data_IF_308143165736
#
_entry.id   IF_308143165736
#
_cell.length_a   1.000
_cell.length_b   1.000
_cell.length_c   1.000
_cell.angle_alpha   90.00
_cell.angle_beta   90.00
_cell.angle_gamma   90.00
#
_symmetry.space_group_name_H-M   'P 1'
#
loop_
_entity.id
_entity.type
_entity.pdbx_description
1 polymer ?
#
# COMPACT_ATOMS: atom_id res chain seq x y z
N UNK A 1 -4.29 -1.27 12.02
CA UNK A 1 -4.00 -0.98 10.79
C UNK A 1 -5.33 -0.54 10.52
N UNK A 2 -5.19 0.61 8.97
CA UNK A 2 -6.24 1.27 8.57
C UNK A 2 -7.16 0.90 7.38
N UNK A 3 -8.37 0.36 6.80
CA UNK A 3 -8.73 -0.03 5.80
C UNK A 3 -9.20 1.15 4.92
N UNK A 4 -7.69 1.50 4.39
CA UNK A 4 -7.91 2.24 3.22
C UNK A 4 -8.08 2.60 1.93
N UNK A 5 -9.45 2.35 1.76
CA UNK A 5 -10.37 2.30 -0.11
C UNK A 5 -11.87 3.35 0.57
N UNK A 6 -11.99 3.16 -1.12
CA UNK A 6 -13.09 4.11 -1.87
C UNK A 6 -14.31 3.14 -1.50
N UNK A 7 -15.25 3.68 -1.43
CA UNK A 7 -16.71 2.76 -1.60
C UNK A 7 -17.22 3.17 -2.81
N UNK A 8 -17.77 1.59 -3.26
CA UNK A 8 -18.03 1.19 -4.47
C UNK A 8 -17.28 2.03 -6.01
N UNK A 9 -15.80 2.11 -5.69
CA UNK A 9 -15.20 3.04 -6.63
C UNK A 9 -15.10 1.67 -8.33
N UNK A 10 -15.03 0.32 -8.19
CA UNK A 10 -15.00 -0.50 -9.27
C UNK A 10 -16.43 0.45 -10.13
N UNK A 11 -17.35 0.34 -9.43
CA UNK A 11 -19.10 0.73 -10.26
C UNK A 11 -18.54 2.59 -10.78
N UNK A 12 -17.96 2.84 -9.92
CA UNK A 12 -17.63 4.74 -10.81
C UNK A 12 -16.70 4.23 -11.49
N UNK A 13 -15.36 3.08 -11.98
CA UNK A 13 -14.47 3.69 -12.86
C UNK A 13 -15.10 3.08 -13.94
N UNK A 14 -16.00 2.22 -13.62
CA UNK A 14 -16.36 1.23 -14.98
C UNK A 14 -17.90 2.52 -15.92
N UNK A 15 -18.14 3.24 -15.09
CA UNK A 15 -18.97 4.31 -15.66
C UNK A 15 -18.00 5.33 -16.08
N UNK A 16 -17.14 5.60 -16.10
CA UNK A 16 -16.37 6.80 -16.50
C UNK A 16 -15.61 6.20 -17.73
N UNK A 17 -15.43 4.65 -18.01
CA UNK A 17 -15.16 4.03 -18.74
C UNK A 17 -16.09 4.24 -20.21
N UNK A 18 -16.99 3.73 -19.70
CA UNK A 18 -18.35 4.35 -20.55
C UNK A 18 -18.86 5.40 -20.91
N UNK A 19 -18.70 6.57 -20.19
CA UNK A 19 -19.27 8.21 -20.70
C UNK A 19 -17.82 8.75 -21.28
N UNK A 20 -16.55 8.49 -21.37
CA UNK A 20 -15.46 9.52 -21.67
C UNK A 20 -14.64 9.87 -20.64
N UNK A 21 -13.27 10.68 -20.87
CA UNK A 21 -12.93 11.54 -19.95
C UNK A 21 -13.15 12.78 -19.57
N UNK A 22 -13.21 12.78 -18.37
CA UNK A 22 -13.84 13.66 -17.18
C UNK A 22 -12.04 14.24 -16.80
N UNK A 23 -12.01 15.76 -18.06
CA UNK A 23 -10.33 16.37 -18.80
C UNK A 23 -10.23 17.16 -17.27
N UNK A 24 -11.29 18.21 -16.87
CA UNK A 24 -11.48 19.04 -16.16
C UNK A 24 -11.72 18.70 -14.70
N UNK A 25 -11.17 18.91 -13.58
CA UNK A 25 -11.99 18.99 -12.13
C UNK A 25 -12.15 20.45 -12.14
N UNK A 26 -13.79 20.77 -12.17
CA UNK A 26 -14.33 21.80 -11.49
C UNK A 26 -14.09 22.07 -10.20
N UNK A 27 -13.46 22.66 -9.43
CA UNK A 27 -13.32 22.62 -8.21
C UNK A 27 -14.62 23.17 -7.33
N UNK A 28 -15.16 24.02 -8.23
CA UNK A 28 -16.54 24.40 -7.52
C UNK A 28 -17.78 23.36 -7.32
N UNK A 29 -17.49 22.18 -7.99
CA UNK A 29 -18.62 21.37 -8.31
C UNK A 29 -18.28 20.02 -6.60
N UNK A 30 -16.78 19.62 -6.49
CA UNK A 30 -16.64 19.56 -5.23
C UNK A 30 -16.71 19.66 -3.75
N UNK A 31 -16.52 21.01 -3.95
CA UNK A 31 -16.63 22.38 -3.01
C UNK A 31 -17.92 23.08 -2.63
N UNK A 32 -19.09 22.63 -3.68
CA UNK A 32 -20.16 22.76 -3.54
C UNK A 32 -20.84 21.51 -2.82
N UNK A 33 -20.51 20.19 -3.15
CA UNK A 33 -21.32 18.53 -2.76
C UNK A 33 -20.36 18.87 -1.40
N UNK A 34 -19.31 19.37 -0.84
CA UNK A 34 -18.56 18.97 0.47
C UNK A 34 -19.23 20.02 1.24
N UNK A 35 -19.04 21.38 0.93
CA UNK A 35 -20.06 22.34 2.04
C UNK A 35 -21.43 21.54 2.14
N UNK A 36 -22.14 21.28 1.13
CA UNK A 36 -23.46 21.09 1.44
C UNK A 36 -23.69 20.01 2.38
N UNK A 37 -22.85 18.95 1.90
CA UNK A 37 -22.44 17.56 3.24
C UNK A 37 -22.14 18.36 4.60
N UNK A 38 -21.44 18.90 4.69
CA UNK A 38 -21.25 19.65 6.08
C UNK A 38 -22.05 20.07 6.78
N UNK A 39 -23.12 21.00 5.91
CA UNK A 39 -23.95 21.31 6.49
C UNK A 39 -25.47 20.62 6.56
N UNK A 40 -25.14 19.51 6.14
CA UNK A 40 -26.18 18.56 6.10
C UNK A 40 -27.26 18.66 5.57
N UNK A 41 -27.10 19.57 4.75
CA UNK A 41 -28.39 19.43 4.00
C UNK A 41 -28.76 18.84 2.37
N UNK A 42 -30.16 18.32 2.35
CA UNK A 42 -30.32 17.96 0.78
C UNK A 42 -30.16 18.53 -0.16
N UNK A 43 -30.12 17.96 -1.21
CA UNK A 43 -30.00 18.38 -3.12
C UNK A 43 -31.25 19.78 -2.97
N UNK A 44 -32.98 18.97 -2.51
CA UNK A 44 -34.05 19.67 -1.99
C UNK A 44 -34.19 21.11 -1.39
N UNK A 45 -33.10 21.27 -0.63
CA UNK A 45 -33.00 21.98 0.33
C UNK A 45 -32.25 23.29 0.43
N UNK A 46 -31.03 23.01 -0.97
CA UNK A 46 -30.33 23.60 -1.49
C UNK A 46 -30.73 24.56 -2.81
N UNK A 47 -31.25 23.48 -3.81
CA UNK A 47 -31.67 24.09 -4.88
C UNK A 47 -33.43 25.22 -4.92
N UNK A 48 -33.98 24.55 -3.87
CA UNK A 48 -35.00 25.24 -3.37
C UNK A 48 -35.53 27.08 -4.46
N UNK A 49 -35.96 27.42 -5.01
CA UNK A 49 -36.64 28.55 -6.04
C UNK A 49 -35.08 29.10 -6.67
N UNK A 50 -34.13 28.31 -7.22
CA UNK A 50 -32.49 28.60 -7.45
C UNK A 50 -32.76 27.52 -9.00
N UNK A 51 -32.52 26.14 -8.90
CA UNK A 51 -32.98 25.14 -9.79
C UNK A 51 -33.54 23.75 -9.28
N UNK A 52 -33.49 22.76 -10.39
CA UNK A 52 -33.58 21.42 -10.33
C UNK A 52 -32.78 20.41 -9.48
N UNK A 53 -33.13 19.31 -8.69
CA UNK A 53 -32.47 18.76 -7.95
C UNK A 53 -31.12 18.23 -9.36
N UNK A 54 -31.94 17.93 -10.03
CA UNK A 54 -30.85 17.25 -11.41
C UNK A 54 -29.97 17.94 -11.18
N UNK A 55 -29.96 19.26 -11.76
CA UNK A 55 -29.32 20.39 -12.51
C UNK A 55 -28.05 20.59 -11.29
N UNK A 56 -28.28 20.33 -10.15
CA UNK A 56 -27.16 20.38 -8.89
C UNK A 56 -26.50 18.89 -8.96
N UNK A 57 -27.41 17.97 -8.97
CA UNK A 57 -26.74 16.63 -8.91
C UNK A 57 -25.61 16.75 -10.28
N UNK A 58 -26.04 17.05 -11.51
CA UNK A 58 -24.69 17.54 -12.27
C UNK A 58 -23.51 18.03 -11.99
N UNK A 59 -23.95 19.18 -11.88
CA UNK A 59 -23.17 19.97 -11.20
C UNK A 59 -22.68 19.11 -10.16
N UNK A 60 -22.81 19.07 -9.52
CA UNK A 60 -21.74 18.30 -8.17
C UNK A 60 -21.16 17.04 -8.48
N UNK A 61 -21.72 16.94 -9.91
CA UNK A 61 -20.80 15.51 -10.42
C UNK A 61 -20.03 15.43 -11.55
N UNK A 62 -19.45 16.77 -11.74
CA UNK A 62 -18.91 17.90 -12.98
C UNK A 62 -19.75 17.19 -14.27
N UNK A 63 -20.73 17.26 -14.33
CA UNK A 63 -21.02 16.39 -15.93
C UNK A 63 -21.97 18.20 -16.44
N UNK A 64 -21.76 19.34 -15.90
CA UNK A 64 -22.20 20.39 -16.90
C UNK A 64 -21.19 21.77 -15.67
N UNK A 65 -20.62 22.24 -16.58
CA UNK A 65 -20.04 23.78 -16.17
C UNK A 65 -21.01 24.32 -15.53
N UNK A 66 -20.41 24.14 -14.50
CA UNK A 66 -20.40 25.16 -13.13
C UNK A 66 -20.39 26.71 -13.03
N UNK A 67 -20.24 27.49 -14.29
CA UNK A 67 -19.61 28.88 -14.73
C UNK A 67 -21.23 29.39 -14.89
N UNK A 68 -22.42 29.95 -14.01
CA UNK A 68 -23.51 30.15 -14.58
C UNK A 68 -24.25 30.89 -13.18
N UNK A 69 -25.10 32.07 -13.49
CA UNK A 69 -25.77 32.94 -12.50
C UNK A 69 -26.55 31.72 -11.60
N UNK A 70 -26.90 30.27 -11.99
CA UNK A 70 -27.99 29.35 -10.87
C UNK A 70 -26.69 28.84 -10.02
N UNK A 71 -25.38 28.93 -10.12
CA UNK A 71 -24.29 27.99 -9.30
C UNK A 71 -23.50 29.61 -8.52
N UNK A 72 -23.61 30.40 -8.81
CA UNK A 72 -23.65 31.95 -8.03
C UNK A 72 -24.75 31.87 -7.16
N UNK A 73 -25.98 31.88 -7.44
CA UNK A 73 -26.65 31.67 -6.18
C UNK A 73 -26.98 30.12 -5.36
N UNK A 74 -26.42 28.99 -6.06
CA UNK A 74 -26.02 28.13 -5.15
C UNK A 74 -24.76 28.60 -4.19
N UNK A 75 -23.66 28.89 -4.49
CA UNK A 75 -23.02 29.30 -3.65
C UNK A 75 -23.07 30.51 -2.63
N UNK A 76 -23.70 31.25 -2.96
CA UNK A 76 -24.76 32.41 -1.50
C UNK A 76 -25.57 32.09 -1.13
N UNK A 77 -26.28 30.61 -1.23
CA UNK A 77 -26.99 30.14 -0.38
C UNK A 77 -26.01 28.85 0.82
N UNK A 78 -24.96 28.60 -0.16
CA UNK A 78 -23.94 27.72 0.85
C UNK A 78 -22.99 28.48 1.63
N UNK A 79 -23.10 30.17 1.81
CA UNK A 79 -22.04 30.62 2.02
C UNK A 79 -20.64 30.45 1.62
N UNK A 80 -20.85 30.62 0.10
CA UNK A 80 -19.38 30.23 -0.38
C UNK A 80 -19.11 31.68 -1.51
N UNK A 81 -18.02 32.16 -1.79
CA UNK A 81 -17.81 33.44 -2.37
C UNK A 81 -17.48 32.31 -3.98
N UNK A 82 -18.12 32.95 -4.51
CA UNK A 82 -18.21 32.45 -6.12
C UNK A 82 -17.01 32.73 -6.70
N UNK A 83 -16.53 34.38 -6.38
CA UNK A 83 -15.65 34.84 -7.65
C UNK A 83 -14.34 34.46 -7.28
N UNK A 84 -14.11 34.31 -5.62
CA UNK A 84 -12.93 33.37 -5.19
C UNK A 84 -12.41 32.24 -5.83
N UNK A 85 -13.63 31.26 -5.66
CA UNK A 85 -13.46 30.02 -6.31
C UNK A 85 -13.40 29.47 -7.44
N UNK A 86 -14.59 30.65 -8.27
CA UNK A 86 -14.14 30.66 -10.25
C UNK A 86 -13.02 30.89 -10.45
N UNK A 87 -12.18 31.62 -9.69
CA UNK A 87 -10.28 32.12 -10.38
C UNK A 87 -9.68 30.76 -10.28
N UNK A 88 -10.33 29.88 -8.78
CA UNK A 88 -9.40 28.75 -8.69
C UNK A 88 -8.97 27.64 -10.11
N UNK A 89 -7.68 27.69 -10.66
CA UNK A 89 -6.97 27.22 -11.67
C UNK A 89 -7.04 25.83 -11.41
N UNK A 90 -7.30 24.64 -12.55
CA UNK A 90 -7.20 23.33 -11.63
C UNK A 90 -6.00 22.54 -12.30
N UNK A 91 -5.77 21.25 -11.57
CA UNK A 91 -5.04 19.81 -11.92
C UNK A 91 -3.78 20.09 -11.97
N UNK A 92 -3.05 21.82 -12.18
CA UNK A 92 -2.04 21.38 -12.28
C UNK A 92 -0.88 20.89 -11.30
N UNK A 93 -0.98 21.05 -9.82
CA UNK A 93 -0.59 21.26 -8.61
C UNK A 93 -0.67 19.47 -8.26
N UNK A 94 -1.94 18.87 -8.59
CA UNK A 94 -2.18 17.42 -8.71
C UNK A 94 -0.96 16.99 -9.84
N UNK A 95 -0.81 17.00 -11.16
CA UNK A 95 -0.29 16.36 -11.79
C UNK A 95 1.43 16.96 -11.61
N UNK A 96 1.66 17.46 -10.96
CA UNK A 96 2.94 17.88 -10.91
C UNK A 96 3.27 16.80 -9.67
N UNK A 97 2.30 16.58 -8.48
CA UNK A 97 2.52 15.87 -7.15
C UNK A 97 2.77 14.49 -7.69
N UNK A 98 1.77 13.99 -9.16
CA UNK A 98 2.09 12.59 -9.21
C UNK A 98 3.39 12.39 -10.03
N UNK A 99 3.53 13.46 -10.75
CA UNK A 99 4.56 13.02 -11.43
C UNK A 99 6.21 13.13 -10.76
N UNK A 100 5.74 13.79 -9.79
CA UNK A 100 6.79 13.71 -9.09
C UNK A 100 7.32 12.36 -7.94
N UNK A 101 6.47 12.04 -7.33
CA UNK A 101 6.17 10.93 -6.79
C UNK A 101 6.73 9.74 -7.30
N UNK A 102 5.64 9.61 -8.86
CA UNK A 102 6.44 8.74 -10.32
C UNK A 102 8.03 8.75 -10.11
N UNK A 103 8.50 9.96 -10.18
CA UNK A 103 9.79 9.98 -10.44
C UNK A 103 10.94 9.56 -9.46
N UNK A 104 10.47 9.28 -7.64
CA UNK A 104 10.88 9.75 -6.17
C UNK A 104 11.45 10.67 -5.93
N UNK A 105 10.50 12.22 -6.08
CA UNK A 105 11.18 13.56 -6.03
C UNK A 105 10.44 14.12 -4.82
N UNK A 106 10.24 12.75 -3.65
CA UNK A 106 9.49 13.29 -2.53
C UNK A 106 9.77 14.35 -1.79
N UNK A 107 11.37 15.46 -1.84
CA UNK A 107 11.60 16.35 -1.36
C UNK A 107 11.02 17.44 -1.88
N UNK A 108 10.47 17.61 -2.98
CA UNK A 108 9.77 18.41 -3.90
C UNK A 108 7.58 18.09 -3.70
N UNK A 109 7.61 17.39 -3.09
CA UNK A 109 5.81 17.12 -2.94
C UNK A 109 6.19 17.90 -1.07
N UNK A 110 7.14 17.29 -0.49
CA UNK A 110 6.83 18.03 0.92
C UNK A 110 6.78 19.56 0.62
N UNK A 111 7.94 20.07 -0.03
CA UNK A 111 7.46 21.08 0.05
C UNK A 111 6.65 22.26 -0.88
N UNK A 112 6.08 21.68 -1.27
CA UNK A 112 4.38 22.08 -2.32
C UNK A 112 3.75 23.13 -0.96
N UNK A 113 3.41 24.40 -1.07
CA UNK A 113 2.67 24.99 -0.03
C UNK A 113 1.20 24.25 -0.01
N UNK A 114 0.54 24.57 0.66
CA UNK A 114 -0.86 23.68 1.00
C UNK A 114 -1.68 25.71 0.73
N UNK A 115 -2.44 25.46 -0.13
CA UNK A 115 -3.43 26.88 -0.25
C UNK A 115 -4.32 26.16 1.10
N UNK A 116 -4.46 27.19 1.85
CA UNK A 116 -5.62 27.08 2.99
C UNK A 116 -6.26 27.98 2.32
N UNK A 117 -7.54 27.61 2.09
CA UNK A 117 -8.82 28.15 1.89
C UNK A 117 -9.07 28.07 3.28
N UNK A 118 -9.52 28.74 4.22
CA UNK A 118 -9.64 28.55 5.48
C UNK A 118 -11.59 28.07 5.80
N UNK A 119 -11.83 26.49 5.76
CA UNK A 119 -12.93 26.43 6.08
C UNK A 119 -13.70 26.11 4.68
N UNK A 120 -13.16 25.69 3.79
CA UNK A 120 -13.57 24.96 2.14
C UNK A 120 -12.59 23.59 1.86
N UNK A 121 -13.52 22.52 1.77
CA UNK A 121 -12.94 21.65 1.32
C UNK A 121 -12.47 21.72 -0.29
N UNK A 122 -10.95 21.42 -0.78
CA UNK A 122 -10.48 21.29 -1.90
C UNK A 122 -10.21 20.27 -1.87
N UNK A 123 -10.46 19.25 -2.73
CA UNK A 123 -10.15 18.14 -3.63
C UNK A 123 -8.48 17.88 -3.20
N UNK A 124 -8.09 18.95 -4.63
CA UNK A 124 -6.36 19.06 -4.61
C UNK A 124 -5.68 19.11 -3.68
N UNK A 125 -6.07 19.91 -2.82
CA UNK A 125 -5.27 20.31 -1.42
C UNK A 125 -5.51 18.85 -0.24
N UNK A 126 -6.61 18.05 -0.43
CA UNK A 126 -6.45 16.93 0.17
C UNK A 126 -5.72 15.81 -0.52
N UNK A 127 -5.81 15.57 -1.69
CA UNK A 127 -5.23 15.03 -2.76
C UNK A 127 -3.19 15.07 -2.16
N UNK A 128 -2.96 16.87 -2.47
CA UNK A 128 -1.28 16.78 -2.13
C UNK A 128 -1.09 16.31 -1.09
N UNK A 129 -1.88 17.12 0.24
CA UNK A 129 -1.97 15.89 1.44
C UNK A 129 -1.49 14.99 1.67
N UNK A 130 -2.42 13.92 0.90
CA UNK A 130 -2.53 12.40 0.73
C UNK A 130 -1.21 11.83 0.76
N UNK A 131 -0.30 12.53 -0.59
CA UNK A 131 0.99 12.34 -1.05
C UNK A 131 2.05 12.75 -0.02
N UNK A 132 1.61 13.67 0.72
CA UNK A 132 2.93 13.98 2.09
C UNK A 132 2.48 13.01 3.00
N UNK A 133 1.35 12.82 3.61
CA UNK A 133 1.11 11.60 4.55
C UNK A 133 1.51 10.21 4.54
N UNK A 134 1.56 10.29 3.08
CA UNK A 134 2.19 8.13 2.43
C UNK A 134 3.56 8.68 2.34
N UNK A 135 3.93 9.52 2.19
CA UNK A 135 5.62 9.55 2.61
C UNK A 135 5.85 9.72 3.79
N UNK A 136 5.25 10.53 5.02
CA UNK A 136 5.68 10.70 5.81
C UNK A 136 5.44 9.66 7.18
N UNK A 137 4.62 8.74 5.94
CA UNK A 137 3.74 7.45 6.50
C UNK A 137 2.93 7.66 8.04
N UNK A 138 2.31 8.39 7.80
CA UNK A 138 1.36 9.20 8.91
C UNK A 138 -0.24 8.99 8.25
N UNK A 139 -0.23 7.48 8.62
CA UNK A 139 -1.13 6.25 7.95
C UNK A 139 -2.89 6.70 8.14
N UNK A 140 -2.69 7.33 10.11
CA UNK A 140 -4.24 7.86 10.09
C UNK A 140 -4.07 9.14 9.82
N UNK A 141 -3.43 10.31 9.08
CA UNK A 141 -4.50 11.29 8.81
C UNK A 141 -4.45 10.96 6.99
N UNK A 142 -3.90 9.87 6.58
CA UNK A 142 -3.48 9.38 4.92
C UNK A 142 -4.74 9.30 5.11
N UNK A 143 -5.52 7.87 6.18
CA UNK A 143 -7.11 7.62 6.39
C UNK A 143 -8.39 8.33 5.92
N UNK A 144 -7.89 9.41 7.10
CA UNK A 144 -9.14 10.97 7.34
C UNK A 144 -9.18 11.64 5.99
N UNK A 145 -8.10 11.50 5.24
CA UNK A 145 -7.84 12.52 4.33
C UNK A 145 -8.57 11.40 2.97
N UNK A 146 -8.25 10.26 2.98
CA UNK A 146 -9.12 9.87 1.92
C UNK A 146 -10.55 9.41 2.08
N UNK A 147 -11.03 9.27 3.47
CA UNK A 147 -12.63 9.47 3.98
C UNK A 147 -12.97 10.69 3.45
N UNK A 148 -12.73 12.18 3.54
CA UNK A 148 -12.89 12.93 2.75
C UNK A 148 -13.00 12.98 1.45
N UNK A 149 -12.11 12.44 0.80
CA UNK A 149 -12.06 12.43 -0.85
C UNK A 149 -13.48 11.28 -1.37
N UNK A 150 -13.50 10.22 -0.66
CA UNK A 150 -14.88 9.62 -1.19
C UNK A 150 -15.98 9.91 -0.85
N UNK A 151 -16.14 11.14 -0.38
CA UNK A 151 -17.60 11.59 -0.19
C UNK A 151 -17.74 12.84 -1.40
N UNK A 152 -16.26 13.10 -2.02
CA UNK A 152 -16.35 13.88 -3.32
C UNK A 152 -16.15 12.91 -4.64
N UNK A 153 -15.42 11.81 -5.10
CA UNK A 153 -15.18 11.13 -5.80
C UNK A 153 -15.73 11.35 -6.99
N UNK A 154 -16.96 11.40 -7.21
CA UNK A 154 -17.69 11.31 -8.38
C UNK A 154 -16.99 12.66 -8.91
N UNK A 155 -17.01 13.63 -8.39
CA UNK A 155 -16.38 15.33 -8.95
C UNK A 155 -15.22 15.26 -9.33
N UNK A 156 -14.54 14.39 -8.66
CA UNK A 156 -12.86 14.30 -9.08
C UNK A 156 -13.04 14.20 -10.60
N UNK A 157 -11.73 14.70 -11.33
CA UNK A 157 -11.37 14.67 -12.74
C UNK A 157 -10.24 13.08 -13.06
N UNK A 158 -10.49 12.42 -13.74
CA UNK A 158 -9.71 11.65 -14.47
C UNK A 158 -8.23 11.84 -13.38
N UNK A 159 -7.48 12.75 -13.75
CA UNK A 159 -5.85 12.85 -13.02
C UNK A 159 -6.02 12.70 -11.42
N UNK A 160 -7.07 13.44 -11.04
CA UNK A 160 -7.39 13.48 -9.38
C UNK A 160 -7.71 11.90 -8.88
N UNK A 161 -8.47 11.03 -9.82
CA UNK A 161 -9.09 9.94 -9.37
C UNK A 161 -7.94 8.74 -9.27
N UNK A 162 -7.13 9.07 -10.29
CA UNK A 162 -5.59 8.20 -10.78
C UNK A 162 -4.75 8.82 -9.84
N UNK A 163 -4.78 9.85 -9.19
CA UNK A 163 -3.85 9.87 -7.80
C UNK A 163 -4.10 9.47 -6.87
N UNK A 164 -5.43 9.41 -6.49
CA UNK A 164 -6.22 8.73 -5.26
C UNK A 164 -6.19 7.87 -5.27
N UNK A 165 -6.48 6.79 -6.41
CA UNK A 165 -6.09 5.27 -6.65
C UNK A 165 -4.84 5.02 -6.34
N UNK A 166 -3.90 5.53 -6.97
CA UNK A 166 -2.37 5.29 -7.09
C UNK A 166 -2.09 5.42 -5.57
N UNK A 167 -2.63 6.32 -4.50
CA UNK A 167 -1.87 6.30 -3.35
C UNK A 167 -2.53 5.29 -2.40
N UNK A 168 -3.74 4.64 -2.38
CA UNK A 168 -4.01 3.91 -2.21
C UNK A 168 -3.65 2.32 -2.01
N UNK A 169 -3.58 2.07 -3.95
CA UNK A 169 -3.02 1.15 -3.93
C UNK A 169 -1.20 1.02 -3.54
N UNK A 170 -0.63 2.02 -3.74
CA UNK A 170 0.98 2.23 -2.66
C UNK A 170 0.64 2.04 -1.50
N UNK A 171 -0.28 2.44 -0.75
CA UNK A 171 -0.29 1.94 0.45
C UNK A 171 -0.55 0.56 0.46
N UNK A 172 -1.44 -0.03 -0.37
CA UNK A 172 -1.69 -1.54 -0.02
C UNK A 172 -0.29 -2.05 -0.08
N UNK A 173 0.50 -2.10 -0.82
CA UNK A 173 1.09 -2.58 -1.83
C UNK A 173 2.43 -2.23 -0.22
N UNK A 174 2.56 -1.24 0.08
CA UNK A 174 3.78 -0.91 1.41
C UNK A 174 3.49 -1.13 2.26
N UNK A 175 2.08 -2.12 2.84
CA UNK A 175 1.58 -3.07 4.00
C UNK A 175 1.31 -4.17 3.08
N UNK A 176 1.75 -4.58 2.32
CA UNK A 176 1.87 -6.34 1.75
C UNK A 176 0.54 -6.82 1.24
N UNK A 177 -0.93 -6.05 1.35
CA UNK A 177 -1.69 -6.34 1.07
C UNK A 177 -2.16 -6.77 -0.65
N UNK A 178 -1.49 -7.59 -0.48
CA UNK A 178 -0.86 -8.10 -2.28
C UNK A 178 -2.14 -8.37 -3.09
N UNK A 179 -3.47 -8.73 -2.61
CA UNK A 179 -4.89 -9.05 -3.13
C UNK A 179 -5.39 -8.03 -3.34
N UNK A 180 -5.40 -6.73 -2.22
CA UNK A 180 -5.89 -5.43 -2.41
C UNK A 180 -5.05 -4.43 -3.94
N UNK A 181 -4.04 -4.48 -3.26
CA UNK A 181 -2.89 -3.73 -4.34
C UNK A 181 -3.57 -4.07 -5.89
N UNK A 182 -3.41 -5.48 -6.00
CA UNK A 182 -3.46 -6.04 -7.62
C UNK A 182 -5.41 -5.81 -8.09
N UNK A 183 -6.01 -5.77 -7.11
CA UNK A 183 -7.81 -4.84 -7.52
C UNK A 183 -7.16 -3.64 -8.07
N UNK A 184 -6.37 -2.72 -6.96
CA UNK A 184 -6.36 -1.19 -7.26
C UNK A 184 -5.51 -1.10 -8.63
N UNK A 185 -4.99 -1.99 -8.83
CA UNK A 185 -3.83 -1.93 -9.88
C UNK A 185 -4.37 -1.98 -11.32
N UNK A 186 -6.02 -3.17 -11.37
CA UNK A 186 -6.75 -3.64 -12.58
C UNK A 186 -7.59 -2.25 -12.36
N UNK A 187 -7.63 -1.65 -11.64
CA UNK A 187 -8.23 0.13 -11.34
C UNK A 187 -7.85 0.93 -12.55
N UNK A 188 -6.82 1.43 -11.56
CA UNK A 188 -5.37 2.32 -12.56
C UNK A 188 -5.53 2.00 -13.84
N UNK A 189 -4.77 0.85 -14.51
CA UNK A 189 -5.38 0.75 -15.83
C UNK A 189 -6.27 0.53 -16.82
N UNK A 190 -7.30 0.25 -16.05
CA UNK A 190 -8.69 1.07 -16.74
C UNK A 190 -8.97 2.08 -16.82
N UNK A 191 -8.07 2.92 -16.20
CA UNK A 191 -8.47 4.26 -16.53
C UNK A 191 -7.57 5.05 -17.61
N UNK A 192 -8.48 5.74 -18.58
CA UNK A 192 -7.79 5.96 -19.92
C UNK A 192 -7.15 7.99 -19.50
N UNK A 193 -6.26 7.62 -18.44
CA UNK A 193 -5.31 8.98 -18.46
C UNK A 193 -4.23 8.51 -19.11
N UNK A 194 -4.21 8.99 -20.10
CA UNK A 194 -2.72 9.40 -21.18
C UNK A 194 -2.03 9.61 -21.16
N UNK A 195 -0.95 9.35 -19.79
CA UNK A 195 0.68 9.84 -19.37
C UNK A 195 1.90 8.75 -20.13
N UNK A 196 2.37 8.72 -20.54
CA UNK A 196 3.80 7.73 -20.71
C UNK A 196 4.55 7.86 -19.60
N UNK A 197 4.83 8.45 -18.89
CA UNK A 197 5.07 8.13 -17.35
C UNK A 197 4.27 7.13 -16.26
N UNK A 198 3.06 7.58 -16.20
CA UNK A 198 2.11 6.40 -15.51
C UNK A 198 1.89 5.16 -15.61
N UNK A 199 1.78 5.16 -17.43
CA UNK A 199 1.76 4.04 -17.68
C UNK A 199 3.29 3.19 -17.72
N UNK A 200 4.35 3.69 -18.06
CA UNK A 200 5.67 3.23 -17.45
C UNK A 200 5.77 2.71 -15.50
N UNK A 201 5.06 3.94 -14.99
CA UNK A 201 5.27 3.40 -14.00
C UNK A 201 4.39 2.26 -13.20
N UNK A 202 2.95 2.19 -14.10
CA UNK A 202 2.15 0.85 -13.56
C UNK A 202 2.50 -0.54 -14.16
N UNK A 203 3.52 -0.26 -15.33
CA UNK A 203 4.19 -1.55 -15.87
C UNK A 203 5.23 -1.72 -14.55
N UNK A 204 6.18 -1.03 -14.01
CA UNK A 204 6.87 -1.19 -12.90
C UNK A 204 6.14 -1.94 -12.21
N UNK A 205 5.38 -1.26 -11.54
CA UNK A 205 4.40 -1.74 -9.98
C UNK A 205 3.59 -2.94 -10.37
N UNK A 206 3.09 -3.14 -11.50
CA UNK A 206 2.81 -4.40 -11.85
C UNK A 206 3.87 -5.59 -12.03
N UNK A 207 4.98 -5.36 -12.37
CA UNK A 207 6.15 -6.31 -12.30
C UNK A 207 6.45 -6.59 -10.90
N UNK A 208 6.67 -5.67 -10.13
CA UNK A 208 6.97 -5.56 -8.40
C UNK A 208 6.06 -6.31 -8.02
N UNK A 209 4.68 -5.97 -8.21
CA UNK A 209 3.08 -6.74 -7.26
C UNK A 209 3.54 -8.52 -7.59
N UNK A 210 4.11 -8.55 -8.97
CA UNK A 210 3.95 -9.82 -10.00
C UNK A 210 4.97 -10.84 -8.98
N UNK A 211 5.91 -10.40 -8.88
CA UNK A 211 7.14 -10.37 -8.22
C UNK A 211 7.02 -11.20 -6.53
N UNK A 212 6.52 -9.99 -5.84
CA UNK A 212 6.08 -10.29 -4.66
C UNK A 212 5.18 -11.47 -4.27
N UNK A 213 4.11 -11.57 -5.39
CA UNK A 213 3.27 -12.91 -5.44
C UNK A 213 3.66 -13.83 -5.87
N UNK A 214 4.65 -13.82 -6.58
CA UNK A 214 5.35 -15.14 -7.24
C UNK A 214 4.71 -15.43 -8.67
N UNK A 215 3.86 -14.82 -9.11
CA UNK A 215 3.21 -14.83 -10.23
C UNK A 215 4.01 -15.51 -11.42
N UNK A 216 3.53 -16.75 -11.96
CA UNK A 216 4.46 -17.11 -13.55
C UNK A 216 4.64 -16.33 -14.70
N UNK A 217 3.76 -14.61 -14.79
CA UNK A 217 4.39 -13.98 -16.02
C UNK A 217 5.44 -12.75 -15.85
N UNK A 218 5.99 -13.08 -14.55
CA UNK A 218 7.18 -11.97 -14.14
C UNK A 218 8.00 -11.66 -15.26
N UNK A 219 8.70 -12.99 -15.77
CA UNK A 219 9.79 -12.94 -17.24
C UNK A 219 9.25 -12.29 -18.29
N UNK A 220 7.81 -12.28 -18.55
CA UNK A 220 7.45 -11.62 -19.63
C UNK A 220 7.09 -10.56 -19.52
N UNK A 221 6.84 -9.56 -18.43
CA UNK A 221 6.58 -8.62 -17.60
C UNK A 221 8.17 -8.00 -17.84
N UNK A 222 8.91 -8.51 -17.21
CA UNK A 222 10.17 -8.12 -17.35
C UNK A 222 11.21 -7.50 -18.70
N UNK A 223 10.59 -8.35 -19.59
CA UNK A 223 11.48 -8.30 -20.82
C UNK A 223 10.32 -7.06 -21.59
N UNK A 224 8.81 -7.00 -20.94
CA UNK A 224 8.24 -5.45 -21.42
C UNK A 224 8.99 -4.26 -20.92
N UNK A 225 9.49 -4.42 -20.01
CA UNK A 225 10.07 -3.17 -18.93
C UNK A 225 11.40 -2.88 -19.40
N UNK A 226 12.27 -4.10 -19.93
CA UNK A 226 13.53 -4.35 -20.31
C UNK A 226 13.80 -3.52 -21.74
N UNK A 227 12.72 -3.31 -22.83
CA UNK A 227 12.56 -2.78 -23.68
C UNK A 227 12.46 -1.61 -23.53
N UNK A 228 11.93 -0.60 -22.49
CA UNK A 228 11.56 0.46 -21.68
C UNK A 228 12.91 0.96 -20.68
N UNK A 229 14.19 0.11 -20.90
CA UNK A 229 14.76 0.30 -19.50
C UNK A 229 15.55 1.79 -19.89
N UNK A 230 15.57 2.14 -20.57
CA UNK A 230 16.40 3.62 -20.74
C UNK A 230 15.87 4.73 -20.34
N UNK A 231 14.21 4.40 -20.43
CA UNK A 231 13.27 5.58 -19.84
C UNK A 231 12.82 5.96 -18.36
N UNK A 232 13.49 4.74 -18.08
CA UNK A 232 13.57 4.63 -16.39
C UNK A 232 15.07 5.29 -15.31
N UNK A 233 14.86 6.31 -14.91
CA UNK A 233 15.59 7.14 -14.16
C UNK A 233 16.88 5.80 -13.42
N UNK A 234 17.69 5.89 -13.23
CA UNK A 234 19.02 5.12 -12.30
C UNK A 234 18.56 4.45 -11.10
N UNK A 235 17.96 5.32 -10.07
CA UNK A 235 17.15 4.74 -8.90
C UNK A 235 16.32 3.91 -9.57
N UNK A 236 15.33 3.85 -10.51
CA UNK A 236 14.13 3.39 -11.07
C UNK A 236 14.59 1.80 -11.38
N UNK A 237 15.69 1.79 -12.20
CA UNK A 237 16.65 0.79 -12.88
C UNK A 237 17.05 -0.17 -11.68
N UNK A 238 17.94 0.22 -10.51
CA UNK A 238 18.04 -0.23 -9.44
C UNK A 238 17.19 -1.28 -8.68
N UNK A 239 15.76 -0.50 -8.82
CA UNK A 239 14.43 -1.01 -7.55
C UNK A 239 14.07 -2.11 -8.46
N UNK A 240 13.94 -1.81 -10.41
CA UNK A 240 13.63 -3.16 -11.02
C UNK A 240 14.74 -4.34 -10.88
N UNK A 241 15.26 -4.21 -10.98
CA UNK A 241 16.68 -5.33 -10.97
C UNK A 241 16.93 -5.73 -9.58
N UNK A 242 16.70 -4.84 -8.24
CA UNK A 242 16.42 -5.47 -7.28
C UNK A 242 14.92 -6.79 -6.82
N UNK A 243 13.93 -6.30 -7.46
CA UNK A 243 13.37 -7.09 -7.43
C UNK A 243 13.29 -8.22 -8.12
N UNK A 244 14.07 -7.88 -9.65
CA UNK A 244 14.44 -9.30 -10.71
C UNK A 244 14.85 -10.50 -10.07
N UNK A 245 15.71 -10.12 -9.32
CA UNK A 245 16.87 -11.23 -9.00
C UNK A 245 15.50 -12.36 -8.33
N UNK A 246 15.07 -12.10 -7.17
CA UNK A 246 13.59 -12.74 -6.82
C UNK A 246 13.42 -13.50 -7.53
N UNK A 247 13.63 -13.85 -8.84
CA UNK A 247 13.35 -14.77 -9.54
C UNK A 247 14.41 -15.50 -10.00
N UNK A 248 15.65 -15.44 -9.63
CA UNK A 248 16.74 -16.38 -9.99
C UNK A 248 16.95 -17.59 -9.18
N UNK A 249 17.75 -18.19 -9.30
CA UNK A 249 18.27 -19.55 -8.34
C UNK A 249 18.86 -18.30 -7.18
N UNK A 250 18.40 -19.05 -5.87
CA UNK A 250 18.72 -18.17 -4.71
C UNK A 250 21.08 -17.64 -4.85
N UNK A 251 21.25 -18.82 -5.00
CA UNK A 251 22.55 -18.49 -5.10
C UNK A 251 23.17 -17.05 -5.89
N UNK A 252 22.26 -17.22 -7.54
CA UNK A 252 22.84 -16.46 -8.35
C UNK A 252 22.23 -15.25 -7.83
N UNK A 253 20.93 -15.65 -7.32
CA UNK A 253 20.32 -14.13 -6.97
C UNK A 253 21.24 -13.24 -5.43
N UNK A 254 21.73 -14.20 -4.73
CA UNK A 254 22.76 -13.58 -3.83
C UNK A 254 23.63 -12.71 -4.33
N UNK A 255 24.65 -13.40 -5.31
CA UNK A 255 25.64 -13.06 -5.92
C UNK A 255 25.14 -11.90 -6.57
N UNK A 256 24.35 -11.84 -7.58
CA UNK A 256 23.73 -10.69 -8.27
C UNK A 256 23.50 -9.28 -7.49
N UNK A 257 23.28 -9.79 -6.19
CA UNK A 257 22.58 -8.57 -5.06
C UNK A 257 23.91 -8.15 -4.37
N UNK A 258 24.82 -8.67 -4.07
CA UNK A 258 26.17 -8.05 -3.78
C UNK A 258 26.66 -7.50 -4.61
N UNK A 259 26.95 -7.61 -6.00
CA UNK A 259 27.48 -6.78 -7.42
C UNK A 259 26.91 -5.59 -7.56
N UNK A 260 25.54 -5.44 -6.90
CA UNK A 260 24.76 -4.25 -7.51
C UNK A 260 25.00 -3.29 -6.21
N UNK A 261 25.33 -3.88 -5.05
CA UNK A 261 25.66 -3.07 -3.63
C UNK A 261 27.42 -2.35 -3.66
N UNK A 262 27.73 -3.15 -4.83
CA UNK A 262 29.40 -2.95 -4.80
C UNK A 262 29.38 -1.40 -5.86
N UNK A 263 28.53 -0.82 -6.35
CA UNK A 263 27.96 0.21 -6.99
C UNK A 263 28.17 1.45 -6.25
N UNK A 264 26.70 1.33 -6.38
CA UNK A 264 25.90 2.20 -5.40
C UNK A 264 24.60 1.96 -5.25
N UNK A 265 24.11 2.12 -4.09
CA UNK A 265 22.56 2.08 -3.44
C UNK A 265 22.08 2.93 -3.41
N UNK A 266 21.21 3.54 -3.99
CA UNK A 266 20.12 4.87 -3.89
C UNK A 266 19.52 4.94 -2.47
N UNK A 267 19.38 5.65 -1.89
CA UNK A 267 18.94 6.13 -0.87
C UNK A 267 17.62 5.05 -0.60
N UNK A 268 16.33 5.81 -1.66
CA UNK A 268 15.18 5.33 -1.57
C UNK A 268 15.12 3.44 -1.57
N UNK A 269 16.21 2.71 -1.91
CA UNK A 269 16.27 1.51 -1.68
C UNK A 269 16.95 0.77 -0.55
N UNK A 270 18.22 1.54 -0.27
CA UNK A 270 18.87 1.10 1.20
C UNK A 270 18.01 -0.08 2.04
N UNK A 271 17.01 0.44 2.37
CA UNK A 271 16.40 -0.80 3.31
C UNK A 271 16.05 -1.99 2.54
N UNK A 272 14.97 -1.98 1.37
CA UNK A 272 14.61 -2.77 0.47
C UNK A 272 16.25 -3.60 0.36
N UNK A 273 17.17 -3.38 0.08
CA UNK A 273 18.53 -3.79 -0.45
C UNK A 273 19.05 -4.42 0.92
N UNK A 274 19.13 -3.94 2.05
CA UNK A 274 19.23 -4.72 3.00
C UNK A 274 18.59 -5.91 3.74
N UNK A 275 17.06 -5.91 3.59
CA UNK A 275 16.14 -6.68 3.58
C UNK A 275 16.44 -7.77 2.85
N UNK A 276 16.39 -7.91 1.57
CA UNK A 276 16.65 -8.45 -0.13
C UNK A 276 17.43 -9.58 0.47
N UNK A 277 18.70 -8.56 1.33
CA UNK A 277 19.80 -9.48 1.47
C UNK A 277 20.04 -10.61 2.14
N UNK A 278 19.42 -9.96 3.74
CA UNK A 278 19.11 -10.85 4.79
C UNK A 278 17.83 -12.11 4.46
N UNK A 279 17.06 -11.75 3.56
CA UNK A 279 16.08 -12.89 3.28
C UNK A 279 17.01 -13.93 2.05
N UNK A 280 17.76 -13.44 1.23
CA UNK A 280 18.30 -14.65 0.54
C UNK A 280 19.22 -15.48 1.37
N UNK A 281 20.30 -14.59 2.51
CA UNK A 281 20.85 -15.72 3.26
C UNK A 281 19.97 -16.27 4.22
N UNK A 282 18.55 -16.10 4.33
CA UNK A 282 18.29 -17.12 5.04
C UNK A 282 17.83 -18.42 4.22
N UNK A 283 16.65 -18.12 2.89
CA UNK A 283 17.24 -19.19 1.77
C UNK A 283 18.08 -19.76 1.37
N UNK A 284 19.65 -18.89 1.76
CA UNK A 284 20.74 -20.13 1.69
C UNK A 284 21.11 -20.71 2.65
N UNK A 285 19.86 -21.06 3.78
CA UNK A 285 20.31 -21.62 4.73
C UNK A 285 21.66 -21.09 5.89
N UNK A 286 21.53 -19.63 5.78
CA UNK A 286 22.71 -19.32 5.99
C UNK A 286 22.11 -18.67 7.66
N UNK A 287 21.29 -19.14 8.66
CA UNK A 287 20.91 -17.98 9.47
C UNK A 287 21.41 -17.29 10.40
N UNK A 288 22.65 -17.07 10.57
CA UNK A 288 23.69 -16.51 11.69
C UNK A 288 24.51 -15.20 10.54
N UNK A 289 24.28 -15.52 9.67
CA UNK A 289 25.02 -14.63 8.55
C UNK A 289 23.97 -13.17 8.32
N UNK A 290 22.43 -14.48 8.10
CA UNK A 290 21.12 -13.27 7.89
C UNK A 290 21.00 -12.48 9.36
N UNK A 291 21.15 -13.13 10.70
CA UNK A 291 21.23 -12.35 11.99
C UNK A 291 22.14 -11.14 11.88
N UNK A 292 23.39 -11.70 11.43
CA UNK A 292 24.27 -10.70 11.77
C UNK A 292 23.89 -9.58 10.70
N UNK A 293 23.87 -9.80 9.49
CA UNK A 293 23.04 -8.40 8.52
C UNK A 293 22.10 -7.89 8.91
N UNK A 294 21.16 -8.41 9.19
CA UNK A 294 19.95 -7.33 10.30
C UNK A 294 20.06 -6.68 11.09
N UNK A 295 21.44 -7.00 12.33
CA UNK A 295 21.78 -6.13 13.32
C UNK A 295 22.92 -5.21 12.52
N UNK A 296 23.69 -5.16 11.53
CA UNK A 296 24.79 -4.45 10.69
C UNK A 296 23.55 -3.77 10.12
N UNK A 297 22.75 -3.70 9.46
CA UNK A 297 21.46 -2.68 8.88
C UNK A 297 21.39 -1.73 9.74
N UNK A 298 21.25 -1.85 10.79
CA UNK A 298 20.80 -0.82 11.86
C UNK A 298 19.28 -0.71 12.00
N UNK A 299 17.99 -1.42 11.18
CA UNK A 299 16.84 -1.70 10.75
C UNK A 299 16.73 -1.88 11.97
N UNK A 300 15.41 -1.25 12.67
CA UNK A 300 14.52 -1.89 13.70
C UNK A 300 13.30 -2.09 13.16
N UNK A 301 12.91 -2.21 11.98
CA UNK A 301 11.86 -2.26 11.37
C UNK A 301 11.02 -3.36 11.89
N UNK A 302 9.64 -3.92 12.10
CA UNK A 302 8.89 -4.99 12.35
C UNK A 302 9.39 -6.48 11.19
N UNK A 303 9.53 -5.93 9.84
CA UNK A 303 9.69 -6.79 8.86
C UNK A 303 11.13 -7.53 9.15
N UNK A 304 12.32 -6.69 9.45
CA UNK A 304 13.20 -7.33 9.70
C UNK A 304 13.63 -8.28 11.08
N UNK A 305 13.01 -7.71 12.42
CA UNK A 305 12.71 -8.36 13.32
C UNK A 305 11.85 -9.65 13.16
N UNK A 306 10.94 -9.68 12.16
CA UNK A 306 10.37 -11.05 12.05
C UNK A 306 11.23 -11.81 11.16
N UNK A 307 12.12 -11.63 10.43
CA UNK A 307 13.25 -12.61 9.49
C UNK A 307 14.50 -12.80 10.69
N UNK A 308 14.68 -12.51 11.84
CA UNK A 308 15.84 -12.38 12.75
C UNK A 308 14.96 -13.41 13.69
N UNK A 309 13.69 -13.59 14.02
CA UNK A 309 12.74 -14.09 14.89
C UNK A 309 12.61 -15.61 14.26
N UNK A 310 12.47 -15.34 12.76
CA UNK A 310 12.44 -16.63 11.65
C UNK A 310 13.94 -17.63 12.24
N UNK A 311 14.73 -16.64 11.52
CA UNK A 311 16.15 -16.99 11.28
C UNK A 311 16.27 -17.90 13.12
N UNK A 312 16.09 -17.67 14.02
CA UNK A 312 16.66 -17.92 15.29
C UNK A 312 15.77 -18.85 15.95
N UNK A 313 14.46 -19.13 15.59
CA UNK A 313 13.60 -20.28 16.14
C UNK A 313 13.70 -21.49 15.28
N UNK A 314 13.93 -21.27 13.38
CA UNK A 314 13.65 -22.41 12.62
C UNK A 314 15.39 -23.34 12.58
N UNK A 315 16.37 -22.44 12.40
CA UNK A 315 17.41 -22.73 11.95
C UNK A 315 18.65 -22.45 13.07
N UNK A 316 18.68 -21.74 13.72
CA UNK A 316 19.70 -21.81 14.89
C UNK A 316 19.96 -22.88 15.95
N UNK A 317 18.77 -23.36 16.46
CA UNK A 317 18.91 -23.94 17.25
C UNK A 317 19.54 -25.32 17.17
N UNK A 318 20.07 -25.95 15.66
CA UNK A 318 20.33 -26.89 15.22
C UNK A 318 21.73 -26.68 15.00
N UNK A 319 22.51 -25.54 15.17
CA UNK A 319 23.73 -24.86 14.63
C UNK A 319 25.04 -23.90 15.74
N UNK A 320 23.88 -23.99 16.71
CA UNK A 320 24.50 -23.35 18.07
C UNK A 320 24.47 -23.70 19.80
N UNK A 321 25.22 -23.05 20.38
CA UNK A 321 25.01 -24.12 21.68
C UNK A 321 23.76 -23.55 22.31
N UNK A 322 23.17 -24.16 23.51
CA UNK A 322 22.19 -23.53 24.15
C UNK A 322 22.20 -21.92 24.72
N UNK A 323 23.59 -21.96 25.65
CA UNK A 323 23.82 -20.73 25.83
C UNK A 323 23.84 -19.12 24.79
N UNK A 324 24.39 -19.85 23.89
CA UNK A 324 24.15 -18.87 22.52
C UNK A 324 22.60 -18.65 22.03
N UNK A 325 22.44 -19.40 21.88
CA UNK A 325 20.93 -19.28 21.66
C UNK A 325 20.25 -18.93 22.85
N UNK A 326 20.19 -18.84 24.15
CA UNK A 326 19.62 -17.93 24.87
C UNK A 326 19.74 -16.57 24.81
N UNK A 327 21.08 -16.18 24.66
CA UNK A 327 21.76 -14.74 24.05
C UNK A 327 20.86 -14.14 22.99
N UNK A 328 21.24 -15.04 22.01
CA UNK A 328 20.15 -14.36 20.93
C UNK A 328 18.56 -14.19 21.48
N UNK A 329 18.17 -15.41 22.25
CA UNK A 329 16.65 -14.73 22.41
C UNK A 329 16.12 -13.70 23.31
N UNK A 330 17.47 -13.20 24.08
CA UNK A 330 17.69 -12.11 24.38
C UNK A 330 17.24 -10.86 23.75
N UNK A 331 18.13 -10.58 22.79
CA UNK A 331 18.43 -9.94 22.00
C UNK A 331 16.85 -9.77 20.92
N UNK A 332 16.25 -10.65 20.64
CA UNK A 332 14.96 -10.84 20.33
C UNK A 332 14.02 -10.21 21.05
N UNK A 333 14.01 -10.55 22.19
CA UNK A 333 12.94 -9.51 23.43
C UNK A 333 13.09 -8.09 23.25
N UNK A 334 14.77 -7.68 22.97
CA UNK A 334 14.54 -6.49 23.59
C UNK A 334 13.82 -5.94 21.76
N UNK A 335 14.60 -6.57 20.87
CA UNK A 335 14.11 -5.81 19.27
C UNK A 335 12.80 -5.69 19.10
N UNK A 336 11.65 -6.95 19.87
CA UNK A 336 10.22 -6.59 20.08
C UNK A 336 9.48 -5.53 20.68
N UNK A 337 10.38 -5.22 21.78
CA UNK A 337 9.76 -3.75 22.85
C UNK A 337 10.00 -3.01 21.93
N UNK A 338 10.80 -2.77 20.92
CA UNK A 338 10.95 -1.50 20.32
C UNK A 338 10.71 -1.77 18.94
N UNK A 339 10.32 -2.80 18.13
CA UNK A 339 8.91 -2.73 17.29
C UNK A 339 7.73 -2.58 17.62
N UNK A 340 6.98 -3.07 18.41
CA UNK A 340 5.55 -3.08 18.78
C UNK A 340 5.41 -1.44 19.41
N UNK A 341 5.99 -0.53 19.69
CA UNK A 341 5.61 0.89 19.73
C UNK A 341 4.84 1.54 18.79
N UNK A 342 5.80 1.11 17.23
CA UNK A 342 5.50 2.03 16.01
C UNK A 342 4.69 1.18 14.58
N UNK A 343 4.04 -0.02 14.82
CA UNK A 343 4.32 -0.87 13.67
C UNK A 343 2.88 -0.92 13.58
N UNK A 344 2.11 -0.62 12.15
CA UNK A 344 0.81 -0.22 11.94
C UNK A 344 0.48 -1.64 11.12
N UNK A 345 1.91 -2.75 11.18
CA UNK A 345 1.76 -4.16 10.63
C UNK A 345 1.20 -5.39 11.13
N UNK A 346 -0.27 -5.50 11.08
CA UNK A 346 -0.22 -6.99 11.83
C UNK A 346 -0.11 -7.93 12.03
N UNK A 347 0.06 -8.08 10.64
CA UNK A 347 0.81 -9.71 10.02
C UNK A 347 2.42 -10.11 10.72
N UNK A 348 3.06 -8.95 10.89
CA UNK A 348 4.32 -9.32 11.82
C UNK A 348 4.43 -9.03 12.99
N UNK A 349 3.98 -8.24 13.28
CA UNK A 349 3.26 -8.11 14.47
C UNK A 349 2.86 -9.23 15.26
N UNK A 350 1.52 -9.91 14.22
CA UNK A 350 0.97 -11.04 14.78
C UNK A 350 2.01 -12.71 14.71
N UNK A 351 2.71 -12.48 13.95
CA UNK A 351 4.00 -13.55 13.62
C UNK A 351 4.76 -13.48 15.11
N UNK A 352 5.51 -12.48 15.33
CA UNK A 352 6.22 -11.99 16.38
C UNK A 352 5.66 -12.52 17.84
N UNK A 353 4.27 -12.33 17.70
CA UNK A 353 2.84 -12.93 19.00
C UNK A 353 3.35 -14.23 19.01
N UNK A 354 3.71 -14.84 17.78
CA UNK A 354 3.53 -16.64 17.62
C UNK A 354 4.71 -16.88 18.53
N UNK A 355 5.87 -16.10 18.04
CA UNK A 355 7.45 -16.25 18.74
C UNK A 355 7.50 -15.89 19.88
N UNK A 356 6.91 -14.95 20.38
CA UNK A 356 6.24 -14.75 22.03
C UNK A 356 5.94 -16.13 22.77
N UNK A 357 5.26 -16.53 22.31
CA UNK A 357 4.14 -17.78 23.09
C UNK A 357 5.36 -19.00 22.80
N UNK A 358 6.29 -19.04 21.16
CA UNK A 358 6.84 -20.25 21.95
C UNK A 358 8.25 -19.61 22.80
N UNK A 359 8.88 -18.52 23.31
CA UNK A 359 9.40 -18.28 24.04
C UNK A 359 9.11 -18.50 25.65
N UNK A 360 7.69 -17.86 25.40
CA UNK A 360 7.11 -18.51 26.92
C UNK A 360 6.53 -19.78 27.65
N UNK A 361 6.56 -20.80 26.17
CA UNK A 361 6.38 -22.20 26.24
C UNK A 361 4.38 -21.97 26.86
N UNK A 362 3.69 -21.39 25.92
CA UNK A 362 2.66 -21.41 26.26
C UNK A 362 2.16 -22.78 25.79
N UNK A 363 1.12 -23.10 26.48
CA UNK A 363 0.39 -24.31 26.02
C UNK A 363 -0.52 -24.31 24.56
N UNK A 364 -0.39 -25.54 23.65
CA UNK A 364 -0.59 -26.26 22.32
C UNK A 364 -1.93 -25.26 22.13
N UNK A 365 -3.19 -24.99 23.22
CA UNK A 365 -3.96 -25.07 23.27
C UNK A 365 -5.19 -23.18 22.95
N UNK A 366 -3.84 -22.32 23.86
CA UNK A 366 -3.77 -21.21 23.42
C UNK A 366 -2.91 -20.80 22.00
N UNK A 367 -2.09 -21.26 21.54
CA UNK A 367 -0.99 -20.98 20.39
C UNK A 367 -2.03 -21.47 19.12
N UNK A 368 -2.87 -22.42 19.31
CA UNK A 368 -3.72 -23.14 18.35
C UNK A 368 -5.05 -22.02 18.18
N UNK A 369 -5.79 -21.53 19.47
CA UNK A 369 -6.22 -20.43 18.96
C UNK A 369 -5.73 -19.24 18.50
N UNK A 370 -5.25 -18.63 18.94
CA UNK A 370 -4.12 -17.43 18.75
C UNK A 370 -3.86 -17.46 17.06
N UNK A 371 -3.43 -18.52 16.27
CA UNK A 371 -3.04 -18.67 15.23
C UNK A 371 -4.42 -18.74 14.39
N UNK A 372 -5.48 -19.88 14.76
CA UNK A 372 -6.84 -19.82 14.05
C UNK A 372 -7.49 -18.16 13.76
N UNK A 373 -7.11 -17.69 15.06
CA UNK A 373 -8.12 -16.26 15.23
C UNK A 373 -7.74 -15.24 15.21
N UNK A 374 -6.47 -14.96 14.91
CA UNK A 374 -5.71 -14.04 13.98
C UNK A 374 -4.61 -14.07 13.25
N UNK A 375 -3.81 -14.91 13.28
CA UNK A 375 -2.92 -15.17 11.96
C UNK A 375 -3.70 -15.71 10.52
N UNK A 376 -4.12 -16.45 10.98
CA UNK A 376 -5.09 -17.38 9.66
C UNK A 376 -6.09 -16.46 8.77
N UNK A 377 -6.82 -15.71 9.83
CA UNK A 377 -7.77 -14.18 8.85
C UNK A 377 -6.76 -13.33 8.49
N UNK A 378 -5.24 -12.87 8.64
CA UNK A 378 -4.19 -11.97 7.72
C UNK A 378 -3.75 -12.67 6.98
N UNK A 379 -3.28 -14.34 6.95
CA UNK A 379 -2.62 -14.98 5.83
C UNK A 379 -3.71 -14.80 4.48
N UNK A 380 -4.71 -14.66 4.50
CA UNK A 380 -5.39 -14.15 3.39
C UNK A 380 -5.39 -13.64 2.62
N UNK A 381 -4.60 -11.69 3.44
CA UNK A 381 -4.43 -10.45 2.53
C UNK A 381 -3.52 -9.98 2.52
N UNK A 382 -1.98 -11.00 2.91
CA UNK A 382 -0.98 -10.84 2.77
C UNK A 382 -0.11 -12.04 2.10
N UNK A 383 1.06 -11.99 1.66
CA UNK A 383 2.11 -12.52 0.90
C UNK A 383 3.29 -12.56 1.26
N UNK A 384 3.61 -13.20 2.39
CA UNK A 384 4.60 -13.73 2.78
C UNK A 384 4.75 -15.70 3.01
N UNK A 385 5.44 -15.91 1.32
CA UNK A 385 5.38 -17.17 1.49
C UNK A 385 5.95 -18.30 2.21
N UNK A 386 7.52 -17.56 3.13
CA UNK A 386 8.42 -17.92 3.93
C UNK A 386 7.67 -18.06 5.29
N UNK A 387 6.88 -17.04 5.62
CA UNK A 387 6.06 -17.37 7.08
C UNK A 387 4.76 -18.12 7.07
N UNK A 388 4.14 -17.99 5.88
CA UNK A 388 2.70 -18.81 5.79
C UNK A 388 3.27 -20.30 5.52
N UNK A 389 4.11 -20.49 5.38
CA UNK A 389 4.08 -22.59 5.28
C UNK A 389 4.67 -22.40 6.54
N UNK A 390 5.94 -22.05 7.66
CA UNK A 390 5.80 -21.83 9.14
C UNK A 390 5.04 -21.98 10.25
N UNK A 391 3.55 -20.82 9.57
CA UNK A 391 2.63 -20.82 10.42
C UNK A 391 1.75 -22.05 10.10
N UNK A 392 1.80 -22.48 8.63
CA UNK A 392 0.79 -23.68 8.22
C UNK A 392 1.02 -25.15 9.00
N UNK A 393 2.79 -25.31 9.19
CA UNK A 393 2.40 -26.38 9.90
C UNK A 393 2.97 -26.20 11.51
N UNK A 394 3.22 -25.31 11.80
CA UNK A 394 3.03 -25.21 13.07
C UNK A 394 1.21 -25.45 13.67
N UNK A 395 0.54 -25.07 13.11
CA UNK A 395 -0.72 -24.63 13.44
C UNK A 395 -1.13 -26.51 13.48
N UNK A 396 -1.10 -27.21 11.94
CA UNK A 396 -1.12 -28.16 11.89
C UNK A 396 -0.45 -29.17 13.01
N UNK A 397 1.00 -28.88 13.33
CA UNK A 397 1.19 -29.65 14.37
C UNK A 397 0.82 -29.35 16.02
N UNK A 398 0.60 -28.31 16.37
CA UNK A 398 -0.31 -28.04 16.93
C UNK A 398 -1.93 -28.45 17.31
N UNK A 399 -2.68 -29.03 16.20
CA UNK A 399 -3.87 -29.50 16.01
C UNK A 399 -3.38 -30.81 16.24
N UNK A 400 -2.28 -31.55 15.68
CA UNK A 400 -2.32 -32.79 16.09
C UNK A 400 -2.17 -33.04 17.77
N UNK A 401 -0.90 -32.60 18.46
CA UNK A 401 -0.78 -32.52 19.92
C UNK A 401 -1.88 -32.39 20.54
N UNK A 402 -3.12 -31.54 19.90
CA UNK A 402 -4.59 -31.80 20.29
C UNK A 402 -5.59 -32.84 20.13
N UNK A 403 -5.14 -33.56 19.49
CA UNK A 403 -5.97 -34.62 18.67
C UNK A 403 -6.96 -34.23 17.85
N UNK A 404 -6.80 -32.98 17.46
CA UNK A 404 -7.66 -32.43 15.96
C UNK A 404 -7.36 -32.64 14.75
N UNK A 405 -7.14 -33.80 14.42
CA UNK A 405 -6.22 -34.16 13.30
C UNK A 405 -7.76 -33.57 11.80
N UNK A 406 -9.19 -33.88 12.32
CA UNK A 406 -9.98 -33.46 11.28
C UNK A 406 -9.76 -31.98 10.98
N UNK A 407 -9.45 -31.11 11.64
CA UNK A 407 -9.39 -29.56 12.01
C UNK A 407 -8.23 -29.37 10.88
N UNK A 408 -6.75 -30.59 11.14
CA UNK A 408 -5.39 -30.00 10.81
C UNK A 408 -5.95 -30.68 8.93
N UNK A 409 -6.25 -31.61 8.72
CA UNK A 409 -6.87 -31.77 7.33
C UNK A 409 -7.67 -30.62 6.54
N UNK A 410 -8.28 -30.29 7.35
CA UNK A 410 -9.29 -29.46 6.48
C UNK A 410 -8.66 -28.06 6.62
N UNK A 411 -7.74 -27.76 6.98
CA UNK A 411 -7.17 -26.83 7.32
C UNK A 411 -5.98 -26.89 5.85
N UNK A 412 -4.97 -28.42 5.95
CA UNK A 412 -4.37 -28.36 4.37
C UNK A 412 -5.24 -28.50 3.60
N UNK A 413 -6.23 -28.75 3.03
CA UNK A 413 -7.04 -28.89 2.07
C UNK A 413 -7.62 -27.29 1.87
N UNK A 414 -7.78 -26.30 2.44
CA UNK A 414 -8.40 -25.37 2.53
C UNK A 414 -7.07 -24.71 1.31
N UNK A 415 -5.96 -24.48 2.37
CA UNK A 415 -4.60 -23.64 1.69
C UNK A 415 -4.19 -24.29 0.33
N UNK A 416 -4.36 -25.67 -0.02
CA UNK A 416 -3.89 -26.50 -1.31
C UNK A 416 -4.88 -25.39 -1.97
N UNK A 417 -6.08 -25.52 -1.76
CA UNK A 417 -6.77 -24.38 -2.70
C UNK A 417 -6.48 -22.88 -3.15
N UNK A 418 -6.38 -22.32 -2.34
CA UNK A 418 -5.44 -21.30 -2.34
C UNK A 418 -4.34 -21.03 -2.98
N UNK A 419 -3.21 -22.05 -2.97
CA UNK A 419 -2.19 -22.17 -3.60
C UNK A 419 -2.71 -22.06 -5.13
N UNK A 420 -3.61 -22.39 -5.54
CA UNK A 420 -3.66 -23.29 -7.18
C UNK A 420 -5.08 -22.15 -7.70
N UNK A 421 -5.31 -20.64 -7.13
CA UNK A 421 -5.74 -19.74 -8.01
C UNK A 421 -4.45 -18.68 -7.78
#
# INVERSE_FOLDING_TARGET
>A
MFDIELKNIKDLVLKRIGNGPVEAANYLSSILKSKRLEMKLTLSDVTKEICSEAFLSKVERNLMDPRNERVKMLCERLDLDYKKLSLLESNKRVEQVLLSFIDLEFDSILNIEEKVCEGVFVAEDEIVKAFKYFIRREFKKLHACILGLDNVKECLSDIELFSVLLIIFEYNLHVLKCNKAFEYMNLLEKLTFKNKKCELYLKEKRFILSCIMGNSDVNYLFEDIRNNFHLFSRKKQFGLMLFYQETRDTTEAYEYLLEMGNDYIPDAYKEEYEYAKALLLTKLEKPLEAMKSILESGYSKVRFITLYAYNLFLYVPNIITDEEFKTQKIKLISLMKISSQNSGDTYHVGFLRLMQYEIDKASSEIVCNFIKNSLVKELNDYCYPLYDEYIRDRYCLLLGKLCRYKDAYMYLLQAKIHLKK
#
